data_IF_122299645803
#
_entry.id   IF_122299645803
#
_cell.length_a   1.000
_cell.length_b   1.000
_cell.length_c   1.000
_cell.angle_alpha   90.00
_cell.angle_beta   90.00
_cell.angle_gamma   90.00
#
_symmetry.space_group_name_H-M   'P 1'
#
loop_
_entity.id
_entity.type
_entity.pdbx_description
1 polymer ?
#
# COMPACT_ATOMS: atom_id res chain seq x y z
N UNK A 1 2.82 8.44 -28.16
CA UNK A 1 3.80 7.85 -27.25
C UNK A 1 3.99 7.39 -26.13
N UNK A 2 4.55 6.34 -26.05
CA UNK A 2 4.54 5.72 -24.65
C UNK A 2 5.77 6.90 -23.80
N UNK A 3 5.81 6.59 -22.65
CA UNK A 3 6.14 7.82 -21.33
C UNK A 3 7.63 7.34 -21.11
N UNK A 4 8.33 7.97 -21.71
CA UNK A 4 9.83 7.82 -21.20
C UNK A 4 10.45 7.94 -20.42
N UNK A 5 9.94 8.53 -19.12
CA UNK A 5 10.73 9.02 -17.95
C UNK A 5 10.80 7.56 -17.26
N UNK A 6 12.32 7.72 -16.43
CA UNK A 6 13.10 6.80 -15.45
C UNK A 6 12.29 7.05 -14.26
N UNK A 7 11.83 5.82 -13.87
CA UNK A 7 11.46 6.33 -12.52
C UNK A 7 12.74 6.29 -11.43
N UNK A 8 12.98 7.39 -10.64
CA UNK A 8 14.33 7.92 -9.85
C UNK A 8 14.01 9.27 -8.79
N UNK A 9 15.03 9.05 -8.09
CA UNK A 9 15.03 10.09 -7.30
C UNK A 9 15.07 11.74 -7.39
N UNK A 10 15.09 11.94 -8.68
CA UNK A 10 14.40 13.40 -8.82
C UNK A 10 13.52 13.44 -10.18
N UNK A 11 13.01 11.92 -10.24
CA UNK A 11 11.57 12.24 -11.21
C UNK A 11 11.23 10.87 -10.25
N UNK A 12 10.68 10.99 -8.90
CA UNK A 12 9.95 9.71 -8.40
C UNK A 12 8.15 9.35 -9.01
N UNK A 13 8.02 8.58 -8.74
CA UNK A 13 6.21 8.00 -9.05
C UNK A 13 5.42 8.28 -7.60
N UNK A 14 4.27 8.68 -8.05
CA UNK A 14 3.04 8.26 -6.60
C UNK A 14 2.65 7.13 -7.10
N UNK A 15 2.28 6.13 -6.09
CA UNK A 15 1.41 5.10 -5.91
C UNK A 15 0.50 5.36 -4.73
N UNK A 16 -1.09 5.32 -5.24
CA UNK A 16 -2.00 5.62 -4.04
C UNK A 16 -2.65 4.15 -3.91
N UNK A 17 -3.40 3.69 -3.08
CA UNK A 17 -4.24 2.69 -3.16
C UNK A 17 -5.04 2.74 -2.26
N UNK A 18 -6.43 2.83 -2.94
CA UNK A 18 -8.13 2.29 -2.79
C UNK A 18 -8.62 1.05 -2.44
N UNK A 19 -8.77 1.59 -0.72
CA UNK A 19 -9.04 -0.04 0.08
C UNK A 19 -10.76 0.14 0.81
N UNK A 20 -11.39 -1.23 -0.16
CA UNK A 20 -13.13 -0.92 -0.06
C UNK A 20 -12.32 -1.60 1.94
N UNK A 21 -13.00 -0.99 2.84
CA UNK A 21 -13.52 -1.37 4.71
C UNK A 21 -15.25 -1.63 4.65
N UNK A 22 -15.78 -1.62 3.42
CA UNK A 22 -17.27 -1.83 3.71
C UNK A 22 -17.40 -3.50 4.43
N UNK A 23 -18.90 -3.12 5.03
CA UNK A 23 -19.34 -4.90 5.69
C UNK A 23 -18.76 -5.78 4.63
N UNK A 24 -18.99 -5.52 3.57
CA UNK A 24 -18.94 -7.04 2.59
C UNK A 24 -17.47 -7.81 2.53
N UNK A 25 -16.19 -6.48 3.39
CA UNK A 25 -15.16 -7.26 2.76
C UNK A 25 -14.64 -7.91 3.91
N UNK A 26 -15.76 -8.57 5.27
CA UNK A 26 -16.19 -9.01 6.20
C UNK A 26 -15.82 -10.32 5.82
N UNK A 27 -16.68 -10.59 4.74
CA UNK A 27 -16.70 -12.21 4.16
C UNK A 27 -15.17 -12.80 3.65
N UNK A 28 -15.28 -14.30 3.96
CA UNK A 28 -13.99 -15.06 3.86
C UNK A 28 -14.03 -15.18 1.83
N UNK A 29 -13.00 -15.05 1.74
CA UNK A 29 -12.30 -15.50 0.10
C UNK A 29 -13.18 -16.73 -0.01
N UNK A 30 -13.36 -17.23 -1.17
CA UNK A 30 -13.84 -18.87 -1.50
C UNK A 30 -12.27 -19.27 -1.19
N UNK A 31 -12.66 -20.69 -0.43
CA UNK A 31 -11.39 -21.65 -0.27
C UNK A 31 -10.16 -21.27 0.81
N UNK A 32 -10.37 -20.07 1.67
CA UNK A 32 -9.62 -19.73 2.41
C UNK A 32 -10.20 -19.22 4.03
N UNK A 33 -9.81 -19.23 5.11
CA UNK A 33 -10.84 -19.20 6.58
C UNK A 33 -10.15 -17.78 6.45
N UNK A 34 -9.48 -16.36 5.20
CA UNK A 34 -9.49 -15.21 5.69
C UNK A 34 -10.59 -14.11 5.52
N UNK A 35 -10.84 -13.90 6.31
CA UNK A 35 -11.59 -12.61 5.28
C UNK A 35 -10.87 -11.54 4.57
N UNK A 36 -11.61 -10.81 3.16
CA UNK A 36 -11.33 -10.04 2.43
C UNK A 36 -10.83 -9.24 2.64
N UNK A 37 -10.83 -8.04 3.63
CA UNK A 37 -10.37 -6.88 4.55
C UNK A 37 -8.98 -7.65 4.77
N UNK A 38 -8.58 -8.47 5.44
CA UNK A 38 -7.50 -9.11 6.05
C UNK A 38 -6.18 -9.50 5.05
N UNK A 39 -7.00 -10.12 3.66
CA UNK A 39 -6.13 -10.34 2.82
C UNK A 39 -5.27 -8.92 1.39
N UNK A 40 -6.72 -8.64 1.06
CA UNK A 40 -6.83 -6.99 1.09
C UNK A 40 -5.39 -5.81 1.76
N UNK A 41 -6.03 -6.05 2.86
CA UNK A 41 -5.01 -5.11 3.64
C UNK A 41 -3.20 -5.70 3.95
N UNK A 42 -3.26 -7.18 3.91
CA UNK A 42 -2.10 -8.22 4.04
C UNK A 42 -1.51 -7.73 2.54
N UNK A 43 -2.09 -7.76 1.61
CA UNK A 43 -1.43 -7.68 -0.18
C UNK A 43 -0.72 -6.37 -0.09
N UNK A 44 -1.56 -5.02 0.49
CA UNK A 44 -1.15 -3.62 0.28
C UNK A 44 0.03 -3.63 1.25
N UNK A 45 -0.07 -4.14 2.72
CA UNK A 45 1.26 -4.11 3.63
C UNK A 45 2.20 -4.43 3.11
N UNK A 46 1.98 -5.79 2.53
CA UNK A 46 3.19 -6.70 1.55
C UNK A 46 3.87 -6.01 0.66
N UNK A 47 3.38 -5.39 0.00
CA UNK A 47 3.47 -4.08 -1.08
C UNK A 47 4.65 -3.08 -0.62
N UNK A 48 3.96 -2.36 0.78
CA UNK A 48 4.55 -1.31 0.81
C UNK A 48 5.77 -1.82 1.47
N UNK A 49 5.76 -2.97 1.98
CA UNK A 49 7.60 -3.81 2.28
C UNK A 49 8.26 -3.72 1.37
N UNK A 50 7.37 -4.18 0.20
CA UNK A 50 8.72 -4.83 -1.24
C UNK A 50 9.46 -3.33 -1.59
N UNK A 51 8.17 -2.23 -1.89
CA UNK A 51 8.76 -1.06 -1.95
C UNK A 51 9.89 -0.45 -0.89
N UNK A 52 9.25 -0.72 0.25
CA UNK A 52 11.13 -0.51 1.27
C UNK A 52 11.96 -0.84 0.89
N UNK A 53 11.84 -2.46 0.64
CA UNK A 53 12.98 -3.23 0.54
C UNK A 53 13.88 -2.72 -0.79
N UNK A 54 13.27 -2.79 -2.02
CA UNK A 54 13.82 -2.65 -3.41
C UNK A 54 14.63 -0.61 -3.36
N UNK A 55 13.95 -0.05 -2.50
CA UNK A 55 13.92 1.03 -2.23
C UNK A 55 15.86 1.36 -1.46
N UNK A 56 15.53 0.53 -0.56
CA UNK A 56 17.02 0.03 0.48
C UNK A 56 18.11 0.23 0.15
N UNK A 57 19.14 1.21 0.12
CA UNK A 57 20.44 0.58 -0.64
C UNK A 57 21.45 0.98 0.87
N UNK A 58 22.69 0.51 0.33
CA UNK A 58 23.60 0.58 1.41
C UNK A 58 24.21 1.97 1.90
N UNK A 59 23.55 3.30 0.69
CA UNK A 59 23.66 4.26 1.62
C UNK A 59 22.10 4.75 1.96
N UNK A 60 21.38 4.48 2.49
CA UNK A 60 20.09 4.57 3.06
C UNK A 60 19.04 3.98 1.95
N UNK A 61 17.68 4.94 2.14
CA UNK A 61 16.55 4.68 1.77
C UNK A 61 16.21 5.65 0.40
N UNK A 62 16.23 5.66 -0.77
CA UNK A 62 16.17 6.45 -1.70
C UNK A 62 14.85 6.45 -2.12
N UNK A 63 13.78 7.68 -2.18
CA UNK A 63 12.50 7.98 -2.15
C UNK A 63 11.94 7.95 -3.99
N UNK A 64 12.11 6.75 -4.35
CA UNK A 64 11.60 6.54 -5.81
C UNK A 64 10.36 6.67 -5.96
N UNK A 65 9.28 6.28 -4.33
CA UNK A 65 8.19 6.31 -4.79
C UNK A 65 7.70 7.63 -3.40
N UNK A 66 6.90 7.67 -4.04
CA UNK A 66 6.13 8.20 -3.23
C UNK A 66 4.56 7.51 -2.90
N UNK A 67 3.89 7.12 -1.55
CA UNK A 67 2.78 6.06 -1.42
C UNK A 67 1.58 6.57 -0.36
N UNK A 68 0.61 6.22 -1.06
CA UNK A 68 -0.56 7.01 0.00
C UNK A 68 -1.56 5.70 0.09
N UNK A 69 -2.39 5.62 1.11
CA UNK A 69 -3.44 4.54 1.13
C UNK A 69 -5.12 5.24 1.40
N UNK A 70 -5.78 5.37 0.97
CA UNK A 70 -7.24 5.47 1.31
C UNK A 70 -8.43 4.79 1.45
N UNK A 71 -8.59 4.56 2.51
CA UNK A 71 -9.60 3.79 3.43
C UNK A 71 -10.81 4.22 2.72
N UNK A 72 -12.01 3.66 2.49
CA UNK A 72 -13.19 3.82 2.38
C UNK A 72 -14.68 3.07 3.15
N UNK A 73 -15.62 3.36 3.58
CA UNK A 73 -16.32 2.11 4.26
C UNK A 73 -16.06 2.00 5.45
N UNK A 74 -14.88 2.32 6.41
CA UNK A 74 -14.50 1.93 7.67
C UNK A 74 -15.83 2.92 8.36
N UNK A 75 -16.17 3.65 8.28
CA UNK A 75 -17.62 4.48 8.66
C UNK A 75 -18.20 5.02 7.61
N UNK A 76 -19.48 4.85 7.80
CA UNK A 76 -20.45 5.36 6.82
C UNK A 76 -20.42 6.29 6.60
N UNK A 77 -20.37 6.86 5.12
CA UNK A 77 -19.96 7.96 4.17
C UNK A 77 -18.80 8.48 4.45
N UNK A 78 -17.63 7.92 4.78
CA UNK A 78 -16.46 8.26 5.29
C UNK A 78 -15.61 7.43 4.38
N UNK A 79 -14.71 8.17 3.75
CA UNK A 79 -13.43 7.83 3.51
C UNK A 79 -12.26 8.52 3.52
N UNK A 80 -10.24 8.60 3.69
CA UNK A 80 -9.47 9.35 3.71
C UNK A 80 -8.15 8.20 3.91
N UNK A 81 -7.31 9.23 4.63
CA UNK A 81 -5.85 8.33 4.50
C UNK A 81 -6.13 6.97 5.90
N UNK A 82 -5.63 6.10 6.04
CA UNK A 82 -5.76 5.09 6.73
C UNK A 82 -4.09 4.81 7.50
N UNK A 83 -2.77 5.60 6.59
CA UNK A 83 -1.69 5.78 7.36
C UNK A 83 -1.80 6.94 7.98
N UNK A 84 -0.69 6.66 8.87
CA UNK A 84 -0.40 7.54 10.17
C UNK A 84 0.04 9.36 9.55
N UNK A 85 -0.53 10.07 9.68
CA UNK A 85 0.13 11.20 9.21
C UNK A 85 -1.13 11.87 8.08
N UNK A 86 -0.10 12.24 7.32
CA UNK A 86 -0.30 12.95 5.95
C UNK A 86 -0.68 11.89 4.80
N UNK A 87 -1.76 12.00 3.68
CA UNK A 87 -2.26 11.28 2.61
C UNK A 87 -0.98 10.77 1.98
N UNK A 88 0.26 11.56 1.37
CA UNK A 88 0.76 10.60 0.53
C UNK A 88 1.87 11.00 1.43
N UNK A 89 3.45 9.89 1.14
CA UNK A 89 4.77 9.74 2.34
C UNK A 89 5.58 9.47 1.30
N UNK A 90 6.60 9.83 1.19
CA UNK A 90 8.20 9.40 0.79
C UNK A 90 8.14 8.00 1.52
N UNK A 91 8.73 6.95 0.65
CA UNK A 91 9.07 5.69 1.05
C UNK A 91 9.98 5.30 2.06
N UNK A 92 10.41 6.54 2.17
CA UNK A 92 11.71 6.57 3.54
C UNK A 92 11.10 6.83 4.44
N UNK A 93 9.78 7.58 4.66
CA UNK A 93 8.91 8.16 5.90
C UNK A 93 8.34 6.72 6.45
N UNK A 94 7.83 5.81 5.41
CA UNK A 94 6.83 4.66 5.45
C UNK A 94 7.61 3.49 6.29
N UNK A 95 8.84 3.41 5.83
CA UNK A 95 10.38 2.14 6.36
C UNK A 95 10.29 2.73 7.45
N UNK A 96 10.22 4.06 8.28
CA UNK A 96 10.34 4.18 9.75
C UNK A 96 9.25 4.35 10.54
N UNK A 97 8.21 3.66 10.28
CA UNK A 97 6.90 4.50 10.67
C UNK A 97 6.10 2.88 10.76
N UNK A 98 6.07 1.52 10.56
CA UNK A 98 5.36 0.62 10.73
C UNK A 98 4.52 0.98 12.10
N UNK A 99 3.27 0.31 12.41
CA UNK A 99 2.19 -0.24 13.17
C UNK A 99 2.96 -1.04 14.25
N UNK A 100 3.35 -2.38 13.57
CA UNK A 100 3.67 -2.91 14.08
C UNK A 100 4.62 -4.14 13.50
N UNK A 101 5.39 -4.69 13.70
CA UNK A 101 6.29 -5.81 12.90
C UNK A 101 6.03 -7.56 13.35
N UNK A 102 5.20 -7.59 12.42
CA UNK A 102 4.86 -9.32 12.82
C UNK A 102 5.59 -10.20 11.97
N UNK A 103 6.00 -11.46 13.25
CA UNK A 103 6.95 -12.34 12.50
C UNK A 103 5.87 -13.43 11.90
N UNK A 104 6.08 -13.77 10.32
CA UNK A 104 5.22 -14.55 9.40
C UNK A 104 6.14 -15.54 8.65
N UNK A 105 5.51 -16.54 8.87
CA UNK A 105 5.83 -17.92 7.97
C UNK A 105 5.78 -17.84 6.82
N UNK A 106 6.72 -18.04 5.66
CA UNK A 106 6.38 -18.03 4.30
C UNK A 106 7.01 -19.76 3.83
N UNK A 107 6.00 -20.38 3.00
CA UNK A 107 6.78 -21.72 2.56
C UNK A 107 7.66 -21.33 1.13
N UNK A 108 8.82 -21.58 0.94
CA UNK A 108 9.21 -21.60 -0.26
C UNK A 108 9.77 -22.75 -1.01
N UNK A 109 9.72 -22.80 -2.21
CA UNK A 109 10.40 -24.52 -2.13
C UNK A 109 11.70 -24.27 -2.04
N UNK A 110 12.37 -25.53 -1.74
CA UNK A 110 13.39 -26.18 -1.31
C UNK A 110 14.54 -26.27 -2.48
N UNK A 111 14.17 -26.61 -4.15
CA UNK A 111 14.43 -26.27 -5.25
C UNK A 111 14.59 -27.94 -5.85
N UNK A 112 13.94 -29.04 -5.06
CA UNK A 112 14.15 -30.24 -4.91
C UNK A 112 12.88 -31.00 -4.67
N UNK A 113 11.68 -30.59 -4.46
CA UNK A 113 10.42 -30.86 -4.63
C UNK A 113 9.87 -30.86 -3.38
N UNK A 114 10.59 -30.08 -2.61
CA UNK A 114 9.85 -29.80 -0.60
C UNK A 114 9.48 -28.27 -0.93
N UNK A 115 8.78 -28.19 0.01
CA UNK A 115 8.99 -27.06 0.72
C UNK A 115 9.23 -26.60 2.50
N UNK A 116 10.22 -25.51 1.99
CA UNK A 116 10.97 -24.85 3.48
C UNK A 116 10.05 -23.94 4.11
N UNK A 117 9.70 -23.96 5.49
CA UNK A 117 9.13 -23.05 6.46
C UNK A 117 10.20 -21.94 6.59
N UNK A 118 10.17 -20.57 5.95
CA UNK A 118 11.27 -19.33 6.48
C UNK A 118 10.29 -18.87 6.94
N UNK A 119 11.08 -18.06 7.97
CA UNK A 119 10.37 -16.81 9.32
C UNK A 119 10.83 -15.48 8.15
N UNK A 120 9.71 -14.55 8.03
CA UNK A 120 10.20 -13.02 7.75
C UNK A 120 9.48 -12.02 8.68
N UNK A 121 10.31 -11.15 8.52
CA UNK A 121 9.33 -10.21 8.64
C UNK A 121 8.29 -9.10 7.87
N UNK A 122 7.21 -9.03 8.69
CA UNK A 122 5.95 -8.59 8.18
C UNK A 122 5.72 -7.04 8.54
N UNK A 123 6.01 -5.93 7.76
CA UNK A 123 5.40 -5.01 8.53
C UNK A 123 4.37 -4.84 8.26
N UNK A 124 3.39 -3.70 9.17
CA UNK A 124 1.68 -3.72 9.41
C UNK A 124 1.76 -2.15 9.40
N UNK A 125 1.14 -1.66 8.42
CA UNK A 125 1.10 -0.07 8.39
C UNK A 125 -0.26 0.40 8.90
N UNK A 126 -1.42 -0.58 8.47
CA UNK A 126 -2.42 -0.34 8.85
C UNK A 126 -3.58 -2.04 8.93
N UNK A 127 -4.12 -1.38 10.02
CA UNK A 127 -5.61 -2.49 10.10
C UNK A 127 -5.94 -3.09 9.41
N UNK A 128 -6.57 -4.63 9.52
CA UNK A 128 -8.03 -4.42 8.12
C UNK A 128 -9.65 -4.22 8.86
N UNK A 129 -9.82 -3.26 8.05
CA UNK A 129 -11.54 -2.68 8.74
C UNK A 129 -12.47 -3.51 7.80
N UNK A 130 -13.41 -3.73 8.36
CA UNK A 130 -15.12 -4.18 7.84
C UNK A 130 -16.13 -4.28 8.43
N UNK A 131 -16.46 -2.75 7.85
CA UNK A 131 -17.78 -2.47 8.77
C UNK A 131 -19.04 -1.49 8.06
N UNK A 132 -18.56 -0.46 7.41
CA UNK A 132 -19.28 0.88 6.77
C UNK A 132 -20.20 0.33 5.36
N UNK A 133 -20.73 1.39 4.57
CA UNK A 133 -21.14 1.01 3.34
C UNK A 133 -19.97 1.51 2.53
N UNK A 134 -20.03 1.27 1.05
CA UNK A 134 -18.66 2.08 -0.05
C UNK A 134 -18.46 3.26 -0.59
N UNK A 135 -18.65 4.11 0.12
CA UNK A 135 -18.30 5.49 -0.08
C UNK A 135 -17.47 5.79 -0.92
N UNK A 136 -16.92 5.35 -2.63
CA UNK A 136 -16.14 5.22 -3.79
C UNK A 136 -16.28 5.92 -4.42
N UNK A 137 -16.79 6.72 -4.53
CA UNK A 137 -16.89 8.41 -5.38
C UNK A 137 -16.25 8.92 -3.85
N UNK A 138 -16.31 9.12 -2.86
CA UNK A 138 -15.84 10.13 -2.23
C UNK A 138 -14.29 9.90 -1.95
N UNK A 139 -13.72 8.20 -1.81
CA UNK A 139 -12.53 8.18 -1.83
C UNK A 139 -12.02 8.28 -3.24
N UNK A 140 -12.29 8.36 -4.32
CA UNK A 140 -11.77 8.64 -5.76
C UNK A 140 -11.38 10.25 -5.94
N UNK A 141 -12.52 11.17 -4.76
CA UNK A 141 -12.66 12.53 -4.86
C UNK A 141 -11.21 13.10 -4.09
N UNK A 142 -11.07 12.09 -3.16
CA UNK A 142 -9.88 12.26 -2.13
C UNK A 142 -9.14 12.20 -3.43
N UNK A 143 -8.57 10.82 -4.04
CA UNK A 143 -7.67 10.77 -4.38
C UNK A 143 -7.36 11.51 -5.87
N UNK A 144 -7.82 12.00 -6.65
CA UNK A 144 -7.98 13.03 -7.36
C UNK A 144 -7.36 14.26 -7.20
N UNK A 145 -7.64 14.83 -5.84
CA UNK A 145 -7.82 15.93 -5.38
C UNK A 145 -5.89 15.60 -5.20
N UNK A 146 -5.30 14.58 -4.17
CA UNK A 146 -4.30 14.61 -4.01
C UNK A 146 -3.15 14.04 -5.24
N UNK A 147 -3.85 13.61 -5.88
CA UNK A 147 -2.77 12.98 -7.28
C UNK A 147 -2.83 14.64 -7.70
N UNK A 148 -3.92 15.47 -7.93
CA UNK A 148 -3.67 16.67 -8.97
C UNK A 148 -2.58 17.78 -8.49
N UNK A 149 -2.65 17.56 -6.59
CA UNK A 149 -1.74 18.25 -5.55
C UNK A 149 -0.05 17.80 -5.97
N UNK A 150 -0.19 16.70 -6.24
CA UNK A 150 1.19 16.41 -6.21
C UNK A 150 2.00 16.14 -7.77
N UNK A 151 0.96 16.18 -8.94
CA UNK A 151 1.45 16.34 -9.94
C UNK A 151 1.95 17.63 -10.13
N UNK A 152 1.41 18.93 -9.70
CA UNK A 152 1.35 20.22 -9.47
C UNK A 152 2.83 20.47 -9.44
N UNK A 153 3.50 19.72 -7.83
CA UNK A 153 4.76 19.67 -7.11
C UNK A 153 5.83 18.91 -8.14
N UNK A 154 5.37 17.84 -8.78
CA UNK A 154 6.16 16.76 -9.46
C UNK A 154 6.15 16.98 -11.06
N UNK A 155 6.00 18.04 -11.95
CA UNK A 155 5.95 17.81 -13.18
C UNK A 155 6.48 17.02 -14.13
N UNK A 156 7.62 16.98 -13.55
CA UNK A 156 8.38 15.94 -14.32
C UNK A 156 8.39 14.21 -13.97
N UNK A 157 7.97 13.94 -13.07
CA UNK A 157 7.98 12.81 -12.74
C UNK A 157 6.96 11.48 -13.35
N UNK A 158 7.26 10.52 -13.50
CA UNK A 158 6.34 9.28 -13.99
C UNK A 158 5.11 9.70 -13.59
N UNK A 159 4.17 9.17 -14.13
CA UNK A 159 2.46 9.29 -14.13
C UNK A 159 2.16 8.85 -12.35
N UNK A 160 1.41 9.08 -11.94
CA UNK A 160 1.18 8.22 -10.59
C UNK A 160 -0.59 7.39 -11.01
N UNK A 161 0.17 6.27 -10.36
CA UNK A 161 -0.60 5.11 -9.91
C UNK A 161 -1.78 4.96 -9.28
N UNK A 162 -2.76 4.85 -9.94
CA UNK A 162 -4.07 4.89 -8.74
C UNK A 162 -4.75 3.05 -8.96
#
# INVERSE_FOLDING_TARGET
>A
MTYEAEISRTNPSLILFLIDQSRSMSHKLPGGERSKAQEASDAINRQIGDFVLRCTKSDGIRDYFYLGVIGYGYVTGKAGSILKGDLIHPISELAGTPLRTEKRKMKVSDGSGGDIEVDYDFGVWFDPIANGDTPMCKALSIARDAIKDWIEEHPSSYPPIL
#
